data_IF_638461277204
#
_entry.id   IF_638461277204
#
_cell.length_a   1.000
_cell.length_b   1.000
_cell.length_c   1.000
_cell.angle_alpha   90.00
_cell.angle_beta   90.00
_cell.angle_gamma   90.00
#
_symmetry.space_group_name_H-M   'P 1'
#
loop_
_entity.id
_entity.type
_entity.pdbx_description
1 polymer ?
#
# COMPACT_ATOMS: atom_id res chain seq x y z
N UNK A 1 37.76 19.97 -0.11
CA UNK A 1 37.10 18.94 0.17
C UNK A 1 36.60 18.54 -1.28
N UNK A 2 35.70 17.49 -1.33
CA UNK A 2 34.98 17.26 -2.53
C UNK A 2 33.21 17.84 -2.36
N UNK A 3 32.55 17.71 -3.28
CA UNK A 3 31.17 17.71 -2.96
C UNK A 3 30.69 16.67 -2.10
N UNK A 4 30.87 15.62 -2.37
CA UNK A 4 30.82 14.55 -1.68
C UNK A 4 30.79 14.39 -0.56
N UNK A 5 31.88 14.65 0.49
CA UNK A 5 32.12 15.03 1.42
C UNK A 5 31.40 15.94 2.15
N UNK A 6 30.98 17.07 1.42
CA UNK A 6 30.60 18.50 2.10
C UNK A 6 28.99 17.88 2.51
N UNK A 7 28.58 17.47 1.19
CA UNK A 7 26.92 16.73 1.23
C UNK A 7 26.83 15.62 2.34
N UNK A 8 27.59 14.50 2.59
CA UNK A 8 27.74 13.58 3.25
C UNK A 8 27.62 14.15 5.13
N UNK A 9 28.58 15.15 5.04
CA UNK A 9 28.71 16.08 6.48
C UNK A 9 27.03 16.83 6.89
N UNK A 10 26.84 17.21 5.96
CA UNK A 10 25.19 17.89 5.84
C UNK A 10 24.16 17.18 6.38
N UNK A 11 24.06 15.58 5.43
CA UNK A 11 22.91 14.76 5.42
C UNK A 11 23.73 14.12 7.48
N UNK A 12 24.98 13.67 7.67
CA UNK A 12 24.89 13.39 9.25
C UNK A 12 24.02 13.90 10.16
N UNK A 13 24.42 15.90 9.73
CA UNK A 13 24.02 17.11 10.39
C UNK A 13 22.52 16.79 10.86
N UNK A 14 21.89 17.06 9.63
CA UNK A 14 20.54 17.36 9.73
C UNK A 14 19.68 15.83 10.32
N UNK A 15 20.19 14.74 9.74
CA UNK A 15 19.66 13.75 10.56
C UNK A 15 19.42 13.01 12.21
N UNK A 16 20.22 14.11 12.58
CA UNK A 16 20.56 14.06 14.60
C UNK A 16 19.42 15.10 14.84
N UNK A 17 18.26 15.97 13.75
CA UNK A 17 16.95 16.70 14.46
C UNK A 17 15.87 15.37 14.77
N UNK A 18 15.17 14.92 15.34
CA UNK A 18 14.57 14.40 15.85
C UNK A 18 13.22 14.66 14.88
N UNK A 19 12.74 15.41 14.41
CA UNK A 19 11.53 15.30 13.48
C UNK A 19 12.25 15.22 11.82
N UNK A 20 13.41 15.18 11.69
CA UNK A 20 13.85 14.94 10.52
C UNK A 20 14.11 13.19 10.48
N UNK A 21 14.40 12.60 11.21
CA UNK A 21 14.92 11.32 12.00
C UNK A 21 13.42 10.41 11.38
N UNK A 22 12.35 10.87 12.71
CA UNK A 22 11.27 10.43 13.00
C UNK A 22 10.19 10.33 11.78
N UNK A 23 10.59 11.44 10.65
CA UNK A 23 9.72 11.24 9.62
C UNK A 23 10.07 10.39 8.29
N UNK A 24 11.35 10.56 8.46
CA UNK A 24 12.28 9.47 7.52
C UNK A 24 12.51 7.83 7.46
N UNK A 25 12.87 7.52 8.98
CA UNK A 25 13.28 6.38 9.63
C UNK A 25 13.17 6.87 10.84
N UNK A 26 13.18 5.29 11.72
CA UNK A 26 13.37 5.34 13.32
C UNK A 26 14.43 5.85 13.78
N UNK A 27 15.60 5.62 12.95
CA UNK A 27 17.01 5.81 12.67
C UNK A 27 18.02 7.37 12.29
N UNK A 28 18.50 8.07 12.89
CA UNK A 28 19.34 8.90 12.46
C UNK A 28 20.14 8.02 11.26
N UNK A 29 20.95 6.97 10.88
CA UNK A 29 21.40 6.44 10.00
C UNK A 29 20.80 5.62 9.13
N UNK A 30 19.29 5.71 9.02
CA UNK A 30 18.84 5.27 8.38
C UNK A 30 18.23 6.51 7.19
N UNK A 31 17.59 7.09 8.24
CA UNK A 31 17.72 8.84 8.06
C UNK A 31 18.65 9.44 7.14
N UNK A 32 19.60 9.24 7.03
CA UNK A 32 20.66 9.67 6.36
C UNK A 32 21.29 8.64 5.20
N UNK A 33 20.48 7.09 5.19
CA UNK A 33 20.48 6.48 4.18
C UNK A 33 19.37 7.07 2.72
N UNK A 34 18.25 7.03 3.49
CA UNK A 34 16.98 8.07 2.69
C UNK A 34 18.11 9.00 2.21
N UNK A 35 17.83 10.04 2.62
CA UNK A 35 18.21 11.00 2.20
C UNK A 35 19.56 11.10 0.86
N UNK A 36 20.39 10.25 0.98
CA UNK A 36 21.63 9.52 0.34
C UNK A 36 20.74 8.91 -1.03
N UNK A 37 20.04 8.21 -1.26
CA UNK A 37 19.79 7.47 -2.07
C UNK A 37 18.86 8.21 -2.85
N UNK A 38 17.53 9.36 -1.67
CA UNK A 38 16.94 10.79 -2.77
C UNK A 38 18.09 11.17 -3.56
N UNK A 39 18.74 11.95 -3.03
CA UNK A 39 19.86 12.57 -3.60
C UNK A 39 19.96 11.79 -5.01
N UNK A 40 20.53 10.87 -4.67
CA UNK A 40 21.29 10.05 -6.57
C UNK A 40 20.26 9.03 -7.29
N UNK A 41 18.76 9.48 -6.51
CA UNK A 41 17.89 8.97 -7.75
C UNK A 41 17.07 9.83 -8.67
N UNK A 42 17.46 11.34 -7.06
CA UNK A 42 17.02 12.12 -8.05
C UNK A 42 17.87 12.91 -9.22
N UNK A 43 19.52 12.73 -8.93
CA UNK A 43 20.64 13.22 -10.08
C UNK A 43 20.72 11.96 -11.16
N UNK A 44 20.05 10.64 -11.28
CA UNK A 44 20.03 9.97 -12.68
C UNK A 44 18.91 10.26 -13.25
N UNK A 45 17.85 11.12 -13.04
CA UNK A 45 16.98 12.06 -13.40
C UNK A 45 17.34 12.94 -14.82
N UNK A 46 17.26 11.97 -15.66
CA UNK A 46 17.40 13.16 -17.34
C UNK A 46 16.21 13.70 -17.91
N UNK A 47 15.40 13.50 -17.76
CA UNK A 47 14.39 14.43 -18.65
C UNK A 47 14.34 15.77 -17.98
N UNK A 48 14.54 16.52 -18.74
CA UNK A 48 14.99 18.23 -18.48
C UNK A 48 13.06 18.96 -18.12
N UNK A 49 12.74 19.11 -16.92
CA UNK A 49 11.73 19.61 -16.43
C UNK A 49 11.73 20.90 -17.36
N UNK A 50 10.64 21.51 -17.34
CA UNK A 50 9.98 22.58 -17.79
C UNK A 50 10.99 23.92 -17.01
N UNK A 51 11.17 25.14 -17.96
CA UNK A 51 11.14 26.11 -17.27
C UNK A 51 10.88 26.59 -15.81
N UNK A 52 9.36 26.32 -15.67
CA UNK A 52 8.87 26.48 -13.79
C UNK A 52 10.02 25.41 -13.07
N UNK A 53 9.94 24.07 -13.56
CA UNK A 53 10.68 23.16 -12.85
C UNK A 53 12.02 23.54 -12.58
N UNK A 54 12.64 24.06 -13.47
CA UNK A 54 14.41 24.45 -13.71
C UNK A 54 14.32 25.68 -12.25
N UNK A 55 13.61 26.64 -12.29
CA UNK A 55 13.23 27.59 -11.40
C UNK A 55 13.19 27.39 -10.02
N UNK A 56 12.14 26.15 -9.89
CA UNK A 56 11.93 25.60 -8.36
C UNK A 56 12.89 24.42 -8.29
N UNK A 57 13.88 23.63 -9.09
CA UNK A 57 15.34 23.70 -8.69
C UNK A 57 16.41 24.35 -8.35
N UNK A 58 16.35 25.43 -8.61
CA UNK A 58 17.11 26.36 -8.43
C UNK A 58 16.88 27.04 -7.08
N UNK A 59 15.73 27.27 -6.95
CA UNK A 59 15.64 27.55 -5.16
C UNK A 59 15.69 26.99 -4.40
N UNK A 60 15.35 25.30 -4.28
CA UNK A 60 15.22 25.09 -2.87
C UNK A 60 16.95 24.71 -3.43
N UNK A 61 17.73 24.19 -4.33
CA UNK A 61 19.25 24.38 -3.73
C UNK A 61 19.81 25.36 -3.33
N UNK A 62 19.60 26.41 -3.85
CA UNK A 62 19.92 27.75 -2.93
C UNK A 62 19.64 27.93 -1.38
N UNK A 63 18.25 27.37 -1.26
CA UNK A 63 17.67 27.44 0.41
C UNK A 63 18.13 25.64 1.09
N UNK A 64 18.56 24.96 0.11
CA UNK A 64 19.54 24.09 0.88
C UNK A 64 21.24 24.38 1.01
N UNK A 65 21.68 25.63 0.37
CA UNK A 65 22.97 25.55 0.76
C UNK A 65 23.13 27.18 2.00
N UNK A 66 22.13 27.61 1.83
CA UNK A 66 22.17 28.66 2.73
C UNK A 66 21.73 27.84 4.33
N UNK A 67 21.23 26.59 4.05
CA UNK A 67 20.79 26.23 5.60
C UNK A 67 22.74 25.05 5.78
N UNK A 68 23.22 24.84 4.66
CA UNK A 68 24.19 24.33 5.07
C UNK A 68 25.55 25.68 5.41
N UNK A 69 25.05 26.55 5.13
CA UNK A 69 26.21 27.86 5.84
C UNK A 69 26.02 28.36 7.18
N UNK A 70 24.22 28.46 7.12
CA UNK A 70 24.02 28.25 9.06
C UNK A 70 24.49 27.58 9.93
N UNK A 71 24.70 26.73 9.23
CA UNK A 71 25.59 25.56 9.87
C UNK A 71 27.00 24.98 10.46
N UNK A 72 27.42 26.48 9.49
CA UNK A 72 28.65 26.25 9.45
C UNK A 72 29.53 25.22 8.34
N UNK A 73 28.69 24.60 7.29
CA UNK A 73 29.52 23.78 6.41
C UNK A 73 29.77 23.95 5.32
N UNK A 74 30.62 23.44 4.47
CA UNK A 74 31.09 24.04 3.05
C UNK A 74 30.21 23.22 2.41
N UNK A 75 29.98 24.33 1.76
CA UNK A 75 28.75 23.93 0.15
C UNK A 75 29.39 23.45 -0.86
N UNK A 76 28.95 22.43 -1.44
CA UNK A 76 29.32 21.44 -2.53
C UNK A 76 29.36 22.31 -4.01
N UNK A 77 29.83 23.41 -4.13
CA UNK A 77 29.51 24.26 -5.48
C UNK A 77 31.20 24.75 -6.11
N UNK A 78 30.97 24.86 -7.14
CA UNK A 78 32.12 24.87 -7.79
C UNK A 78 32.45 25.94 -9.09
N UNK A 79 33.37 27.02 -9.11
CA UNK A 79 32.92 28.55 -10.22
C UNK A 79 33.22 29.32 -9.35
N UNK A 80 32.22 30.43 -10.41
CA UNK A 80 32.39 32.24 -9.55
C UNK A 80 30.55 32.12 -8.93
N UNK A 81 30.41 32.62 -8.44
CA UNK A 81 28.94 32.97 -8.00
C UNK A 81 28.37 34.32 -8.88
N UNK A 82 27.04 33.89 -9.01
CA UNK A 82 26.38 35.19 -9.75
C UNK A 82 26.10 36.38 -9.45
N UNK A 83 25.88 37.21 -9.92
CA UNK A 83 26.00 38.43 -9.33
C UNK A 83 24.33 38.34 -8.59
N UNK A 84 24.64 38.63 -7.05
CA UNK A 84 23.73 38.60 -6.02
C UNK A 84 23.59 37.61 -5.08
N UNK A 85 24.17 36.28 -5.85
CA UNK A 85 24.89 35.35 -4.69
C UNK A 85 25.88 34.97 -4.35
N UNK A 86 25.88 34.17 -2.80
CA UNK A 86 26.86 34.50 -1.91
C UNK A 86 27.63 32.96 -2.54
N UNK A 87 27.35 32.41 -3.19
CA UNK A 87 27.50 31.44 -3.24
C UNK A 87 27.57 30.92 -4.52
N UNK A 88 28.14 30.06 -5.91
CA UNK A 88 27.41 29.53 -6.77
C UNK A 88 26.59 28.48 -6.69
N UNK A 89 25.74 27.74 -7.86
CA UNK A 89 25.09 26.85 -7.64
C UNK A 89 26.14 25.77 -8.68
N UNK A 90 25.44 24.61 -8.79
CA UNK A 90 25.96 23.23 -9.43
C UNK A 90 25.52 23.89 -10.95
N UNK A 91 26.38 23.53 -12.49
CA UNK A 91 25.90 23.74 -13.79
C UNK A 91 24.81 22.82 -14.01
N UNK A 92 25.09 21.34 -13.50
CA UNK A 92 24.47 20.83 -14.03
C UNK A 92 22.81 20.84 -13.50
N UNK A 93 21.75 20.84 -13.91
CA UNK A 93 20.22 20.74 -13.99
C UNK A 93 19.98 19.51 -12.94
N UNK A 94 20.42 18.67 -13.42
CA UNK A 94 19.89 17.52 -12.29
C UNK A 94 20.78 17.42 -10.69
N UNK A 95 21.76 18.08 -10.75
CA UNK A 95 22.53 18.31 -9.34
C UNK A 95 21.47 18.93 -8.59
N UNK A 96 20.87 20.44 -9.09
CA UNK A 96 20.13 20.89 -8.91
C UNK A 96 18.66 20.89 -8.46
N UNK A 97 18.21 19.69 -9.05
CA UNK A 97 17.05 19.33 -9.00
C UNK A 97 17.63 18.12 -7.83
N UNK A 98 18.38 17.27 -7.58
CA UNK A 98 19.09 16.64 -6.79
C UNK A 98 18.71 17.04 -4.78
N UNK A 99 19.33 18.79 -5.05
CA UNK A 99 19.83 19.54 -3.85
C UNK A 99 17.91 19.72 -3.42
N UNK A 100 17.50 20.56 -4.32
CA UNK A 100 16.08 20.86 -4.52
C UNK A 100 15.33 19.87 -4.01
N UNK A 101 15.22 18.56 -3.60
CA UNK A 101 14.60 17.26 -3.46
C UNK A 101 15.00 16.97 -2.20
N UNK A 102 15.93 16.99 -1.59
CA UNK A 102 16.57 16.99 -0.35
C UNK A 102 15.95 18.32 0.51
N UNK A 103 16.12 19.30 -0.13
CA UNK A 103 15.28 20.82 0.62
C UNK A 103 13.60 20.64 0.89
N UNK A 104 13.48 20.25 0.03
CA UNK A 104 11.47 20.01 0.04
C UNK A 104 11.23 18.70 1.03
N UNK A 105 12.37 17.91 0.89
CA UNK A 105 11.58 16.57 1.96
C UNK A 105 12.17 16.95 3.41
N UNK A 106 13.60 17.66 3.51
CA UNK A 106 13.55 18.30 4.83
C UNK A 106 12.95 19.42 5.81
N UNK A 107 12.56 20.22 4.38
CA UNK A 107 11.71 21.42 4.97
C UNK A 107 10.39 20.42 5.61
N UNK A 108 9.26 19.42 4.36
CA UNK A 108 8.40 19.00 4.72
C UNK A 108 8.33 18.21 6.41
N UNK A 109 9.84 17.40 7.00
CA UNK A 109 9.70 16.86 7.83
C UNK A 109 9.72 17.58 9.23
N UNK A 110 10.46 18.93 8.77
CA UNK A 110 10.77 19.95 9.65
C UNK A 110 9.15 20.45 9.92
N UNK A 111 7.98 20.75 9.61
CA UNK A 111 7.22 21.26 9.65
C UNK A 111 5.88 19.97 9.85
N UNK A 112 6.35 18.91 9.60
CA UNK A 112 5.39 17.68 10.32
C UNK A 112 4.19 17.76 9.51
N UNK A 113 4.55 18.12 7.77
CA UNK A 113 4.01 18.03 6.79
C UNK A 113 4.29 16.40 5.93
N UNK A 114 3.74 16.08 5.25
CA UNK A 114 3.21 14.88 4.19
C UNK A 114 4.84 15.01 3.61
N UNK A 115 5.51 14.26 3.72
CA UNK A 115 6.67 14.12 2.53
C UNK A 115 6.63 14.10 1.29
N UNK A 116 7.69 14.45 0.82
CA UNK A 116 7.06 14.83 -1.02
C UNK A 116 7.17 12.91 -1.73
N UNK A 117 6.02 12.32 -2.46
CA UNK A 117 5.73 11.27 -3.21
C UNK A 117 7.15 10.39 -3.46
N UNK A 118 8.56 11.15 -3.99
CA UNK A 118 9.38 10.72 -3.96
C UNK A 118 10.39 9.95 -3.08
N UNK A 119 10.31 11.11 -1.83
CA UNK A 119 11.10 10.70 -0.63
C UNK A 119 10.17 9.49 0.29
N UNK A 120 8.73 9.85 0.23
CA UNK A 120 7.96 8.02 0.69
C UNK A 120 8.61 6.98 -0.19
N UNK A 121 8.60 7.07 -1.39
CA UNK A 121 8.71 5.73 -2.42
C UNK A 121 11.04 5.31 -1.50
N UNK A 122 11.71 6.44 -1.70
CA UNK A 122 12.63 6.33 -1.30
C UNK A 122 12.61 5.55 0.56
N UNK A 123 12.51 6.14 1.11
CA UNK A 123 11.95 6.57 2.40
C UNK A 123 11.41 4.56 2.62
N UNK A 124 10.26 4.38 2.46
CA UNK A 124 10.15 2.71 2.36
C UNK A 124 11.25 2.18 1.38
N UNK A 125 11.71 2.50 0.51
CA UNK A 125 12.47 1.64 -0.17
C UNK A 125 14.39 1.15 0.93
N UNK A 126 14.50 2.25 1.36
CA UNK A 126 15.29 2.32 2.30
C UNK A 126 14.94 1.16 3.70
N UNK A 127 14.02 1.61 4.36
CA UNK A 127 13.12 0.69 5.41
C UNK A 127 13.22 -0.41 5.07
N UNK A 128 12.74 -0.96 3.49
CA UNK A 128 13.05 -2.19 3.06
C UNK A 128 14.33 -3.48 3.56
N UNK A 129 15.26 -1.91 3.38
CA UNK A 129 17.01 -3.16 3.23
C UNK A 129 17.17 -2.50 4.26
N UNK A 130 17.24 -1.40 5.52
CA UNK A 130 17.75 -1.50 7.42
C UNK A 130 16.71 -2.52 7.64
N UNK A 131 15.79 -2.53 8.19
CA UNK A 131 14.79 -3.51 8.43
C UNK A 131 14.44 -4.95 7.87
N UNK A 132 14.59 -5.92 9.23
CA UNK A 132 14.49 -6.95 8.80
C UNK A 132 13.05 -7.57 8.50
N UNK A 133 12.13 -6.70 7.22
CA UNK A 133 11.28 -7.33 6.91
C UNK A 133 11.37 -8.47 6.85
N UNK A 134 11.24 -9.47 7.49
CA UNK A 134 10.86 -11.21 6.74
C UNK A 134 10.24 -10.92 5.88
N UNK A 135 10.97 -11.13 4.56
CA UNK A 135 10.32 -10.77 3.06
C UNK A 135 8.53 -11.38 3.19
N UNK A 136 8.20 -10.54 2.70
CA UNK A 136 6.81 -10.86 2.93
C UNK A 136 6.25 -11.96 2.18
N UNK A 137 5.34 -13.15 2.52
CA UNK A 137 5.76 -14.63 1.99
C UNK A 137 4.64 -14.51 0.97
N UNK A 138 5.61 -15.22 -0.18
CA UNK A 138 4.92 -14.63 -1.07
C UNK A 138 4.45 -16.10 -2.26
N UNK A 139 3.74 -15.98 -3.25
CA UNK A 139 3.74 -17.08 -3.70
C UNK A 139 3.64 -16.77 -5.22
N UNK A 140 3.93 -17.96 -5.95
CA UNK A 140 4.66 -17.52 -7.27
C UNK A 140 3.98 -19.24 -8.82
N UNK A 141 3.23 -18.42 -9.02
CA UNK A 141 2.64 -20.08 -9.94
C UNK A 141 3.24 -19.46 -12.34
N UNK A 142 3.27 -20.48 -12.69
CA UNK A 142 3.90 -20.29 -13.81
C UNK A 142 2.50 -19.83 -14.58
N UNK A 143 1.16 -19.91 -14.53
CA UNK A 143 0.03 -19.68 -15.75
C UNK A 143 -1.13 -19.79 -14.29
N UNK A 144 -1.83 -18.49 -14.62
CA UNK A 144 -2.87 -18.24 -13.46
C UNK A 144 -4.31 -17.69 -14.88
N UNK A 145 -5.29 -18.02 -14.37
CA UNK A 145 -6.21 -17.34 -15.60
C UNK A 145 -7.31 -16.71 -15.04
N UNK A 146 -7.32 -15.50 -16.26
CA UNK A 146 -8.61 -14.84 -15.86
C UNK A 146 -10.05 -14.56 -16.18
N UNK A 147 -10.97 -14.66 -15.47
CA UNK A 147 -12.57 -14.77 -16.35
C UNK A 147 -13.18 -13.21 -16.26
N UNK A 148 -13.59 -12.60 -17.63
CA UNK A 148 -13.41 -11.46 -18.12
C UNK A 148 -12.87 -10.76 -19.11
N UNK A 149 -13.64 -9.20 -18.84
CA UNK A 149 -12.93 -8.89 -20.16
C UNK A 149 -11.53 -8.13 -19.36
N UNK A 150 -10.76 -7.98 -20.20
CA UNK A 150 -9.38 -7.17 -19.84
C UNK A 150 -8.94 -5.69 -19.76
N UNK A 151 -10.65 -5.20 -19.92
CA UNK A 151 -10.43 -3.57 -19.74
C UNK A 151 -10.46 -3.50 -18.57
N UNK A 152 -9.87 -2.19 -17.93
CA UNK A 152 -10.02 -1.91 -16.42
C UNK A 152 -10.69 -1.07 -15.91
N UNK A 153 -11.45 -0.17 -17.31
CA UNK A 153 -12.77 0.34 -17.33
C UNK A 153 -14.14 -0.81 -17.17
N UNK A 154 -14.13 -1.49 -17.57
CA UNK A 154 -15.10 -2.85 -17.60
C UNK A 154 -15.30 -3.67 -15.76
N UNK A 155 -14.09 -2.89 -15.16
CA UNK A 155 -14.13 -3.92 -13.97
C UNK A 155 -15.36 -3.11 -12.89
N UNK A 156 -15.99 -4.45 -12.32
CA UNK A 156 -17.21 -4.50 -11.57
C UNK A 156 -17.06 -3.54 -10.55
N UNK A 157 -17.72 -3.21 -9.38
CA UNK A 157 -17.44 -2.44 -8.00
C UNK A 157 -18.02 -3.96 -7.36
N UNK A 158 -17.48 -2.93 -5.96
CA UNK A 158 -17.71 -3.73 -4.05
C UNK A 158 -17.13 -5.24 -4.54
N UNK A 159 -15.61 -5.32 -4.98
CA UNK A 159 -15.27 -6.58 -5.50
C UNK A 159 -14.30 -6.79 -4.05
N UNK A 160 -14.04 -7.90 -3.58
CA UNK A 160 -13.55 -8.27 -2.59
C UNK A 160 -12.19 -8.28 -2.55
N UNK A 161 -11.15 -8.07 -3.77
CA UNK A 161 -10.14 -8.03 -4.03
C UNK A 161 -9.65 -6.91 -4.20
N UNK A 162 -10.23 -5.92 -4.57
CA UNK A 162 -10.73 -4.25 -4.93
C UNK A 162 -10.40 -4.20 -6.42
N UNK A 163 -9.46 -3.15 -7.10
CA UNK A 163 -10.10 -2.60 -8.54
C UNK A 163 -8.91 -3.11 -9.54
N UNK A 164 -8.45 -4.39 -9.09
CA UNK A 164 -7.48 -5.29 -9.77
C UNK A 164 -8.03 -6.53 -10.71
N UNK A 165 -7.24 -7.07 -11.11
CA UNK A 165 -7.88 -8.04 -12.30
C UNK A 165 -7.74 -9.32 -11.78
N UNK A 166 -9.58 -9.99 -11.33
CA UNK A 166 -9.06 -11.00 -10.68
C UNK A 166 -8.55 -12.12 -11.25
N UNK A 167 -7.94 -13.31 -10.42
CA UNK A 167 -7.08 -14.73 -11.47
C UNK A 167 -7.46 -15.27 -10.79
N UNK A 168 -7.65 -16.74 -10.79
CA UNK A 168 -7.72 -17.93 -10.34
C UNK A 168 -7.11 -19.33 -10.82
N UNK A 169 -6.46 -20.44 -10.84
CA UNK A 169 -6.34 -21.75 -11.26
C UNK A 169 -7.48 -22.79 -11.54
N UNK A 170 -8.53 -22.22 -11.13
CA UNK A 170 -9.60 -22.92 -11.44
C UNK A 170 -11.03 -22.11 -12.25
N UNK A 171 -10.54 -21.62 -13.79
CA UNK A 171 -11.34 -20.69 -14.02
C UNK A 171 -13.24 -20.84 -13.94
N UNK A 172 -13.38 -22.41 -14.69
CA UNK A 172 -14.52 -22.55 -14.45
C UNK A 172 -15.32 -22.59 -13.18
N UNK A 173 -15.11 -23.15 -12.23
CA UNK A 173 -15.36 -22.82 -10.90
C UNK A 173 -15.66 -21.47 -10.09
N UNK A 174 -14.27 -20.85 -10.51
CA UNK A 174 -14.60 -18.86 -10.32
C UNK A 174 -15.79 -18.18 -11.24
N UNK A 175 -15.88 -18.92 -12.17
CA UNK A 175 -17.19 -18.74 -13.44
C UNK A 175 -18.25 -18.50 -12.70
N UNK A 176 -18.43 -19.24 -12.06
CA UNK A 176 -19.17 -20.22 -11.36
C UNK A 176 -19.75 -19.38 -9.56
N UNK A 177 -18.79 -19.27 -8.99
CA UNK A 177 -18.65 -18.60 -8.41
C UNK A 177 -19.17 -17.24 -7.85
N UNK A 178 -18.21 -16.69 -9.07
CA UNK A 178 -18.41 -15.35 -9.21
C UNK A 178 -19.68 -14.55 -10.61
N UNK A 179 -20.12 -15.24 -10.89
CA UNK A 179 -21.59 -15.52 -12.01
C UNK A 179 -21.07 -14.85 -13.00
N UNK A 180 -20.49 -15.24 -13.49
CA UNK A 180 -19.54 -14.23 -14.78
C UNK A 180 -20.19 -14.55 -16.13
N UNK A 181 -21.19 -15.96 -16.18
CA UNK A 181 -21.46 -16.26 -17.40
C UNK A 181 -20.86 -16.78 -18.44
N UNK A 182 -20.54 -16.42 -19.50
CA UNK A 182 -19.71 -16.78 -20.93
C UNK A 182 -18.31 -15.60 -21.33
N UNK A 183 -18.42 -15.16 -20.14
CA UNK A 183 -17.32 -14.30 -20.31
C UNK A 183 -15.66 -15.39 -20.78
N UNK A 184 -15.26 -14.26 -21.52
CA UNK A 184 -13.84 -14.55 -22.02
C UNK A 184 -13.50 -15.34 -21.00
N UNK A 185 -11.96 -16.60 -21.20
CA UNK A 185 -11.02 -16.68 -20.37
C UNK A 185 -9.73 -16.30 -20.82
N UNK A 186 -8.78 -15.52 -20.14
CA UNK A 186 -7.48 -15.24 -20.43
C UNK A 186 -6.57 -16.51 -19.97
N UNK A 187 -5.60 -16.89 -20.64
CA UNK A 187 -4.33 -17.52 -19.79
C UNK A 187 -3.08 -15.94 -19.36
N UNK A 188 -2.71 -16.19 -18.14
CA UNK A 188 -1.95 -15.43 -17.80
C UNK A 188 -0.47 -15.88 -17.77
N UNK A 189 0.43 -15.53 -18.39
CA UNK A 189 2.23 -15.90 -17.79
C UNK A 189 2.86 -15.08 -17.00
N UNK A 190 2.47 -15.78 -15.92
CA UNK A 190 3.15 -15.14 -14.24
C UNK A 190 4.60 -15.56 -13.57
N UNK A 191 4.87 -16.45 -14.34
CA UNK A 191 6.17 -16.90 -14.03
C UNK A 191 7.07 -16.18 -13.23
N UNK A 192 7.33 -14.93 -13.63
CA UNK A 192 8.22 -13.38 -12.95
C UNK A 192 7.20 -12.73 -12.13
N UNK A 193 5.73 -13.38 -11.76
CA UNK A 193 4.68 -12.43 -10.65
C UNK A 193 5.07 -12.81 -9.24
N UNK A 194 5.01 -11.80 -8.85
CA UNK A 194 5.22 -12.12 -7.41
C UNK A 194 3.60 -11.97 -6.39
N UNK A 195 3.14 -12.44 -6.01
CA UNK A 195 1.59 -12.32 -5.36
C UNK A 195 2.49 -12.48 -3.64
N UNK A 196 1.54 -11.53 -3.13
CA UNK A 196 1.81 -11.53 -1.82
C UNK A 196 0.57 -12.84 -0.88
N UNK A 197 1.33 -13.72 -0.23
CA UNK A 197 0.27 -15.07 -0.01
C UNK A 197 -0.19 -14.03 1.66
N UNK A 198 -1.51 -13.65 1.05
CA UNK A 198 -2.83 -12.64 2.21
C UNK A 198 -2.77 -13.52 3.32
N UNK A 199 -2.88 -15.02 3.26
CA UNK A 199 -3.20 -15.64 5.25
C UNK A 199 -2.17 -15.98 5.42
N UNK A 200 -0.65 -16.26 4.91
CA UNK A 200 0.32 -16.14 5.76
C UNK A 200 0.56 -14.51 6.06
N UNK A 201 0.69 -13.51 5.40
CA UNK A 201 0.80 -12.40 5.74
C UNK A 201 0.05 -12.20 7.04
N UNK A 202 -1.42 -12.29 7.46
CA UNK A 202 -2.22 -11.78 8.03
C UNK A 202 -2.37 -12.29 9.24
N UNK A 203 -1.01 -13.83 9.42
CA UNK A 203 -0.62 -14.11 10.92
C UNK A 203 0.58 -13.55 11.07
N UNK A 204 1.15 -12.74 10.69
CA UNK A 204 1.54 -11.58 11.09
C UNK A 204 1.11 -10.72 11.37
N UNK A 205 0.75 -10.11 12.62
CA UNK A 205 -0.06 -8.74 13.03
C UNK A 205 1.35 -7.71 13.65
N UNK A 206 2.50 -7.78 13.29
CA UNK A 206 3.42 -6.71 13.40
C UNK A 206 3.18 -6.58 11.16
N UNK A 207 3.33 -7.25 10.78
CA UNK A 207 2.88 -6.58 9.30
C UNK A 207 1.48 -6.50 9.10
N UNK A 208 0.38 -6.74 9.42
CA UNK A 208 -0.52 -6.50 9.02
C UNK A 208 -0.54 -4.75 9.85
N UNK A 209 -0.44 -4.82 11.21
CA UNK A 209 -0.12 -3.33 11.77
C UNK A 209 0.35 -2.42 10.96
N UNK A 210 1.49 -3.14 10.73
CA UNK A 210 2.36 -1.66 9.72
C UNK A 210 1.36 -1.70 8.26
N UNK A 211 0.74 -2.28 7.70
CA UNK A 211 -0.14 -2.17 6.55
C UNK A 211 -1.15 -1.18 6.79
N UNK A 212 -1.14 -1.35 8.14
CA UNK A 212 -2.93 -0.60 8.64
C UNK A 212 -2.40 1.22 9.28
N UNK A 213 -1.24 1.44 9.79
CA UNK A 213 -0.55 1.88 9.70
C UNK A 213 -0.57 3.42 8.71
N UNK A 214 0.32 2.58 7.53
CA UNK A 214 0.34 3.15 6.61
C UNK A 214 -0.61 3.74 6.03
N UNK A 215 -2.09 3.01 5.39
CA UNK A 215 -3.50 2.80 5.31
C UNK A 215 -3.76 4.43 5.96
N UNK A 216 -3.19 4.11 7.52
CA UNK A 216 -4.08 5.36 8.10
C UNK A 216 -3.54 6.73 7.40
N UNK A 217 -1.99 6.67 7.45
CA UNK A 217 -1.01 7.69 7.24
C UNK A 217 -1.38 8.43 5.55
N UNK A 218 -2.02 7.81 4.84
CA UNK A 218 -2.28 7.92 3.55
C UNK A 218 -3.69 8.00 3.79
N UNK A 219 -4.25 8.37 4.69
CA UNK A 219 -6.43 8.49 4.62
C UNK A 219 -6.72 7.65 4.09
N UNK A 220 -6.43 6.34 3.77
CA UNK A 220 -7.31 5.42 3.46
C UNK A 220 -8.15 4.68 4.90
N UNK A 221 -7.81 4.80 5.87
CA UNK A 221 -8.03 3.94 7.09
C UNK A 221 -8.44 5.09 8.33
N UNK A 222 -9.55 5.36 9.29
CA UNK A 222 -9.21 6.11 10.46
C UNK A 222 -9.09 4.96 11.49
N UNK A 223 -7.97 5.42 12.44
CA UNK A 223 -8.28 4.53 13.77
C UNK A 223 -9.97 5.18 14.28
N UNK A 224 -10.74 3.92 14.72
CA UNK A 224 -11.70 4.80 15.13
C UNK A 224 -12.48 3.68 16.25
N UNK A 225 -13.09 3.19 17.11
CA UNK A 225 -14.13 2.21 17.53
C UNK A 225 -15.16 1.44 16.83
N UNK A 226 -14.98 0.19 17.19
CA UNK A 226 -15.74 -0.88 16.58
C UNK A 226 -16.41 -1.31 17.54
N UNK A 227 -17.46 -2.84 17.00
CA UNK A 227 -18.27 -3.44 17.13
C UNK A 227 -17.91 -4.59 17.01
N UNK A 228 -17.64 -5.49 17.82
CA UNK A 228 -17.49 -6.90 17.19
C UNK A 228 -18.12 -8.01 17.70
N UNK A 229 -19.33 -8.51 16.71
CA UNK A 229 -19.79 -9.02 17.74
C UNK A 229 -19.32 -10.75 17.05
N UNK A 230 -19.71 -11.58 18.28
CA UNK A 230 -19.00 -13.30 18.23
C UNK A 230 -20.56 -14.09 18.56
N UNK A 231 -21.09 -14.64 17.41
CA UNK A 231 -22.04 -15.88 17.88
C UNK A 231 -22.13 -17.38 17.31
N UNK A 232 -22.39 -18.30 17.90
CA UNK A 232 -22.10 -19.69 17.82
C UNK A 232 -22.74 -20.26 16.16
N UNK A 233 -22.36 -21.23 15.25
CA UNK A 233 -22.33 -21.29 14.27
C UNK A 233 -23.27 -22.63 14.22
N UNK A 234 -24.06 -22.95 15.18
CA UNK A 234 -24.48 -24.79 15.65
C UNK A 234 -23.07 -25.31 15.44
N UNK A 235 -22.44 -25.57 14.90
CA UNK A 235 -21.44 -26.86 14.56
C UNK A 235 -20.18 -26.66 14.30
N UNK A 236 -19.85 -25.30 13.91
CA UNK A 236 -18.76 -24.79 13.54
C UNK A 236 -17.99 -23.44 14.22
N UNK A 237 -16.75 -23.43 13.48
CA UNK A 237 -16.09 -21.87 13.90
C UNK A 237 -17.11 -20.95 14.52
N UNK A 238 -16.97 -19.78 15.35
CA UNK A 238 -17.91 -18.89 15.18
C UNK A 238 -18.15 -17.67 14.43
N UNK A 239 -19.25 -17.23 14.10
CA UNK A 239 -19.35 -16.10 13.01
C UNK A 239 -19.13 -15.11 13.67
N UNK A 240 -18.23 -14.36 13.20
CA UNK A 240 -17.79 -12.85 13.69
C UNK A 240 -18.47 -11.68 12.57
N UNK A 241 -18.35 -10.48 13.38
CA UNK A 241 -19.50 -9.61 12.10
C UNK A 241 -19.10 -8.29 12.55
N UNK A 242 -18.26 -7.39 12.44
CA UNK A 242 -17.83 -6.17 12.74
C UNK A 242 -19.01 -5.13 12.32
N UNK A 243 -19.51 -3.63 13.19
CA UNK A 243 -20.05 -2.93 13.34
C UNK A 243 -19.15 -1.32 13.49
N UNK A 244 -19.79 -0.59 13.32
CA UNK A 244 -19.46 1.06 13.80
C UNK A 244 -20.56 1.39 14.51
N UNK A 245 -21.81 0.98 14.80
CA UNK A 245 -23.28 1.02 15.13
C UNK A 245 -23.35 -0.07 16.61
N UNK A 246 -23.31 0.40 17.90
CA UNK A 246 -23.68 -0.42 18.75
C UNK A 246 -25.01 -0.85 18.98
N UNK A 247 -26.39 -0.61 18.08
CA UNK A 247 -27.61 -0.85 17.89
C UNK A 247 -27.72 -1.86 17.14
N UNK A 248 -27.16 -1.21 15.84
CA UNK A 248 -26.98 -2.62 14.62
C UNK A 248 -26.28 -4.05 15.05
N UNK A 249 -25.33 -3.29 16.11
CA UNK A 249 -24.14 -4.52 16.39
C UNK A 249 -25.26 -5.76 17.40
N UNK A 250 -25.96 -4.90 18.21
CA UNK A 250 -26.80 -6.04 19.20
C UNK A 250 -28.10 -6.58 18.01
N UNK A 251 -28.65 -5.60 17.41
CA UNK A 251 -29.50 -6.42 16.75
C UNK A 251 -29.45 -7.71 15.88
N UNK A 252 -28.32 -7.58 15.16
CA UNK A 252 -27.68 -8.62 14.49
C UNK A 252 -27.56 -9.64 15.57
N UNK A 253 -26.63 -9.81 16.55
CA UNK A 253 -26.11 -10.73 17.69
C UNK A 253 -27.63 -11.31 18.16
N UNK A 254 -28.83 -10.08 18.26
CA UNK A 254 -29.98 -10.90 18.83
C UNK A 254 -30.71 -12.00 17.74
N UNK A 255 -30.88 -11.37 16.36
CA UNK A 255 -31.02 -12.49 15.78
C UNK A 255 -30.59 -14.00 15.37
N UNK A 256 -29.35 -14.24 15.47
CA UNK A 256 -28.69 -15.48 15.58
C UNK A 256 -29.05 -16.26 16.86
N UNK A 257 -29.44 -15.48 18.15
CA UNK A 257 -29.39 -15.64 19.32
C UNK A 257 -30.83 -16.10 19.95
N UNK A 258 -31.98 -15.35 19.15
CA UNK A 258 -32.94 -15.51 19.56
C UNK A 258 -33.67 -16.95 18.98
N UNK A 259 -32.77 -17.51 17.97
CA UNK A 259 -33.62 -19.10 18.00
C UNK A 259 -33.43 -19.86 19.23
N UNK A 260 -32.58 -19.86 20.01
CA UNK A 260 -32.31 -20.63 21.22
C UNK A 260 -32.50 -19.67 22.33
N UNK A 261 -32.84 -18.59 22.79
CA UNK A 261 -32.66 -17.86 23.91
C UNK A 261 -34.19 -16.99 24.11
N UNK A 262 -34.73 -16.65 25.14
CA UNK A 262 -35.54 -15.67 25.00
C UNK A 262 -35.29 -14.66 26.47
N UNK A 263 -36.02 -13.87 26.40
CA UNK A 263 -36.32 -12.69 27.49
C UNK A 263 -34.89 -12.41 28.21
N UNK A 264 -34.83 -12.33 29.47
CA UNK A 264 -33.55 -11.97 30.33
C UNK A 264 -32.30 -12.85 29.63
N UNK A 265 -32.05 -13.86 29.24
CA UNK A 265 -31.49 -15.17 28.55
C UNK A 265 -30.63 -14.67 27.39
N UNK A 266 -31.77 -13.89 26.50
CA UNK A 266 -31.16 -13.18 25.11
C UNK A 266 -30.43 -12.05 25.55
N UNK A 267 -31.24 -11.57 26.35
CA UNK A 267 -30.82 -9.88 26.97
C UNK A 267 -28.88 -10.03 27.43
N UNK A 268 -28.70 -11.18 28.25
CA UNK A 268 -27.33 -11.09 28.73
C UNK A 268 -26.70 -11.65 27.52
N UNK A 269 -27.37 -13.06 26.87
CA UNK A 269 -26.28 -13.52 25.73
C UNK A 269 -25.96 -12.14 24.65
N UNK A 270 -26.78 -11.67 24.04
CA UNK A 270 -26.36 -10.36 23.39
C UNK A 270 -25.41 -9.54 23.97
N UNK A 271 -25.72 -9.00 24.63
CA UNK A 271 -24.35 -8.28 25.74
C UNK A 271 -23.16 -8.62 25.39
N UNK A 272 -23.12 -10.23 26.03
CA UNK A 272 -22.12 -10.93 25.88
C UNK A 272 -21.28 -10.96 24.61
N UNK A 273 -22.22 -11.23 23.37
CA UNK A 273 -21.64 -11.42 22.04
C UNK A 273 -21.15 -10.58 21.56
N UNK A 274 -21.73 -8.80 22.18
CA UNK A 274 -20.98 -8.00 21.46
C UNK A 274 -19.88 -7.18 22.54
N UNK A 275 -18.81 -7.10 21.67
CA UNK A 275 -17.74 -6.57 22.44
C UNK A 275 -17.24 -5.11 21.39
N UNK A 276 -17.29 -4.10 22.54
CA UNK A 276 -16.42 -2.67 21.85
C UNK A 276 -15.00 -2.85 22.05
N UNK A 277 -14.44 -2.60 20.64
CA UNK A 277 -12.87 -2.37 20.92
C UNK A 277 -12.09 -1.44 19.59
N UNK A 278 -11.09 -0.88 19.81
CA UNK A 278 -10.50 -0.12 18.68
C UNK A 278 -10.46 -1.13 17.82
N UNK A 279 -10.30 -0.42 16.20
CA UNK A 279 -10.10 -0.78 15.23
C UNK A 279 -10.11 -0.04 14.45
N UNK A 280 -10.38 -0.21 12.63
CA UNK A 280 -9.98 0.72 11.61
C UNK A 280 -11.03 0.60 10.91
N UNK A 281 -11.74 2.38 10.83
CA UNK A 281 -13.06 2.78 9.65
C UNK A 281 -12.64 2.75 8.68
N UNK A 282 -13.09 2.18 7.48
CA UNK A 282 -13.00 2.85 5.66
C UNK A 282 -13.19 4.29 5.52
N UNK A 283 -11.93 5.06 5.14
CA UNK A 283 -12.66 6.21 4.63
C UNK A 283 -13.19 6.48 2.86
N UNK A 284 -13.91 7.17 2.36
CA UNK A 284 -14.18 7.17 1.11
C UNK A 284 -13.42 7.33 -0.08
N UNK A 285 -11.95 7.60 0.59
CA UNK A 285 -10.65 7.41 -0.59
C UNK A 285 -10.16 5.82 -0.37
N UNK A 286 -10.59 4.92 0.69
CA UNK A 286 -10.26 3.63 0.30
C UNK A 286 -11.56 2.89 -0.97
N UNK A 287 -12.61 3.42 -0.03
CA UNK A 287 -13.74 3.25 -0.96
C UNK A 287 -13.38 3.49 -2.56
N UNK A 288 -13.23 4.96 -2.63
CA UNK A 288 -13.00 5.34 -4.53
C UNK A 288 -11.97 3.94 -5.14
N UNK A 289 -11.00 4.03 -4.05
CA UNK A 289 -9.27 3.04 -4.84
C UNK A 289 -10.04 1.98 -5.15
N UNK A 290 -10.57 1.39 -4.14
CA UNK A 290 -10.81 -0.12 -4.53
C UNK A 290 -12.26 -0.22 -5.00
N UNK A 291 -13.15 0.59 -5.61
CA UNK A 291 -14.43 0.81 -6.26
C UNK A 291 -15.16 0.24 -5.40
N UNK A 292 -15.57 0.41 -4.26
CA UNK A 292 -16.48 0.40 -3.30
C UNK A 292 -17.52 1.36 -3.35
N UNK A 293 -18.65 1.36 -4.19
CA UNK A 293 -19.46 2.40 -4.32
C UNK A 293 -20.23 2.89 -3.33
N UNK A 294 -20.75 1.70 -2.53
CA UNK A 294 -21.12 1.89 -1.22
C UNK A 294 -20.73 1.93 0.15
N UNK A 295 -19.14 2.43 -0.23
CA UNK A 295 -18.40 2.12 0.65
C UNK A 295 -17.81 0.77 1.01
N UNK A 296 -16.63 0.76 2.15
CA UNK A 296 -16.14 -0.30 2.29
C UNK A 296 -16.78 -1.22 3.59
N UNK A 297 -16.91 -2.42 3.39
CA UNK A 297 -17.56 -3.27 4.03
C UNK A 297 -16.79 -3.44 5.45
N UNK A 298 -16.98 -3.57 6.84
CA UNK A 298 -16.11 -3.42 8.08
C UNK A 298 -15.06 -4.64 8.28
N UNK A 299 -15.80 -6.18 7.64
CA UNK A 299 -15.01 -7.46 7.09
C UNK A 299 -13.90 -7.09 6.41
N UNK A 300 -13.95 -6.49 5.39
CA UNK A 300 -13.26 -6.28 4.35
C UNK A 300 -11.79 -4.62 4.59
N UNK A 301 -12.02 -4.15 5.33
CA UNK A 301 -11.25 -2.98 5.52
C UNK A 301 -9.96 -3.55 5.36
N UNK A 302 -9.38 -4.39 6.53
CA UNK A 302 -7.98 -4.71 6.51
C UNK A 302 -7.77 -5.45 5.29
N UNK A 303 -7.85 -6.05 4.63
CA UNK A 303 -8.17 -6.85 3.81
C UNK A 303 -7.17 -5.96 2.89
N UNK A 304 -8.27 -5.31 2.26
CA UNK A 304 -8.38 -3.92 0.77
C UNK A 304 -7.23 -3.07 1.47
N UNK A 305 -6.90 -2.98 2.68
CA UNK A 305 -5.86 -2.03 3.18
C UNK A 305 -4.59 -2.68 2.55
N UNK A 306 -4.32 -3.94 2.76
CA UNK A 306 -3.19 -5.24 2.48
C UNK A 306 -2.90 -4.83 1.63
N UNK A 307 -4.40 -5.07 0.23
CA UNK A 307 -4.22 -5.15 -1.16
C UNK A 307 -3.77 -3.42 -1.64
N UNK A 308 -4.05 -2.49 -0.89
CA UNK A 308 -3.57 -1.24 -1.13
C UNK A 308 -1.69 -0.97 -0.82
N UNK A 309 -1.58 -1.52 0.25
CA UNK A 309 0.29 -1.88 0.82
C UNK A 309 1.02 -2.69 0.41
N UNK A 310 0.25 -3.84 -0.10
CA UNK A 310 0.85 -5.02 -1.38
C UNK A 310 0.83 -3.95 -2.82
N UNK A 311 0.48 -3.21 -3.23
CA UNK A 311 0.71 -2.75 -4.41
C UNK A 311 1.23 -1.49 -4.22
N UNK A 312 1.34 -0.07 -3.28
CA UNK A 312 2.02 0.72 -3.25
C UNK A 312 3.49 0.60 -2.38
N UNK A 313 3.69 -0.64 -1.78
CA UNK A 313 4.55 -0.35 -0.83
C UNK A 313 5.63 -2.06 -0.95
N UNK A 314 4.65 -2.87 -1.41
CA UNK A 314 5.72 -3.73 -1.35
C UNK A 314 6.03 -3.81 -2.62
N UNK A 315 5.28 -3.04 -4.07
CA UNK A 315 5.53 -3.19 -5.24
C UNK A 315 5.25 -4.68 -6.10
N UNK A 316 4.74 -5.37 -5.43
CA UNK A 316 4.22 -6.60 -5.75
C UNK A 316 3.27 -6.63 -7.17
N UNK A 317 3.08 -7.70 -7.67
CA UNK A 317 2.47 -7.84 -9.35
C UNK A 317 1.11 -7.87 -8.53
N UNK A 318 0.58 -8.91 -7.48
CA UNK A 318 -1.01 -8.81 -6.97
C UNK A 318 -1.14 -9.32 -5.46
N UNK A 319 -1.97 -10.11 -4.71
CA UNK A 319 -2.36 -10.51 -3.63
C UNK A 319 -2.97 -11.78 -4.02
N UNK A 320 -2.66 -13.01 -3.34
CA UNK A 320 -3.48 -14.19 -3.31
C UNK A 320 -3.67 -15.02 -1.97
N UNK A 321 -5.34 -15.11 -2.45
CA UNK A 321 -5.62 -15.80 -1.43
C UNK A 321 -5.55 -17.71 -1.70
N UNK A 322 -5.44 -18.30 -0.98
CA UNK A 322 -4.85 -19.38 -1.08
C UNK A 322 -6.21 -20.18 -0.12
N UNK A 323 -7.66 -19.49 -0.12
CA UNK A 323 -8.18 -20.30 0.01
C UNK A 323 -8.94 -21.82 -0.06
N UNK A 324 -9.56 -22.22 0.75
CA UNK A 324 -10.07 -23.97 0.62
C UNK A 324 -10.95 -24.05 -0.80
N UNK A 325 -10.53 -24.94 -1.59
CA UNK A 325 -11.46 -25.43 -2.72
C UNK A 325 -12.66 -25.84 -2.28
N UNK A 326 -13.44 -25.04 -2.25
CA UNK A 326 -14.92 -25.31 -2.11
C UNK A 326 -15.73 -25.02 -3.03
N UNK A 327 -15.96 -25.18 -4.39
CA UNK A 327 -16.77 -24.42 -4.96
C UNK A 327 -18.64 -24.63 -4.41
N UNK A 328 -18.63 -25.84 -4.11
CA UNK A 328 -20.40 -25.76 -3.65
C UNK A 328 -20.20 -24.74 -2.41
N UNK A 329 -19.03 -24.50 -1.79
CA UNK A 329 -19.30 -23.80 -0.94
C UNK A 329 -19.00 -22.17 -0.85
N UNK A 330 -18.97 -21.75 -2.51
CA UNK A 330 -18.34 -20.70 -2.90
C UNK A 330 -16.90 -19.58 -3.03
N UNK A 331 -16.28 -21.01 -2.22
CA UNK A 331 -14.98 -20.90 -2.45
C UNK A 331 -13.46 -21.54 -3.22
N UNK A 332 -12.63 -20.98 -3.38
CA UNK A 332 -11.56 -21.43 -4.49
C UNK A 332 -10.35 -20.69 -4.37
N UNK A 333 -8.93 -21.09 -4.45
CA UNK A 333 -8.08 -20.19 -4.37
C UNK A 333 -8.27 -19.26 -5.55
N UNK A 334 -8.21 -17.94 -5.42
CA UNK A 334 -8.10 -16.73 -6.05
C UNK A 334 -6.69 -16.22 -5.53
N UNK A 335 -6.60 -14.64 -6.72
CA UNK A 335 -5.71 -13.99 -6.29
C UNK A 335 -6.60 -12.44 -7.22
N UNK A 336 -5.54 -11.44 -6.84
CA UNK A 336 -5.73 -10.17 -7.80
C UNK A 336 -4.18 -9.77 -8.55
N UNK A 337 -4.81 -9.65 -9.92
CA UNK A 337 -3.29 -9.00 -10.70
C UNK A 337 -3.64 -7.74 -10.52
N UNK A 338 -2.61 -6.89 -9.87
CA UNK A 338 -2.94 -4.96 -10.23
C UNK A 338 -3.05 -4.62 -11.60
N UNK A 339 -3.90 -3.68 -11.63
CA UNK A 339 -4.06 -2.82 -12.93
C UNK A 339 -2.88 -2.40 -13.92
N UNK A 340 -1.81 -1.62 -12.76
CA UNK A 340 -0.65 -1.18 -13.42
C UNK A 340 0.28 -2.39 -13.72
N UNK A 341 0.26 -3.59 -13.61
CA UNK A 341 1.55 -4.56 -13.69
C UNK A 341 0.82 -5.45 -14.74
N UNK A 342 -0.74 -4.83 -15.52
CA UNK A 342 -0.95 -6.08 -16.45
C UNK A 342 -0.39 -6.03 -17.89
N UNK A 343 0.32 -4.51 -18.41
CA UNK A 343 1.84 -4.28 -19.06
C UNK A 343 2.72 -5.36 -19.29
N UNK A 344 2.74 -5.81 -17.88
CA UNK A 344 4.29 -6.64 -17.35
C UNK A 344 3.79 -8.16 -18.08
N UNK A 345 2.66 -8.32 -18.24
CA UNK A 345 2.31 -9.96 -18.42
C UNK A 345 1.95 -10.45 -19.72
N UNK A 346 2.26 -11.69 -20.62
CA UNK A 346 1.48 -12.06 -21.46
C UNK A 346 0.83 -12.60 -21.18
N UNK A 347 -0.78 -12.10 -22.15
CA UNK A 347 -1.86 -12.79 -22.10
C UNK A 347 -2.32 -13.15 -23.55
N UNK A 348 -3.07 -14.40 -23.18
CA UNK A 348 -3.93 -14.96 -24.63
C UNK A 348 -5.45 -15.12 -24.23
N UNK A 349 -6.18 -15.22 -25.40
CA UNK A 349 -7.48 -15.99 -24.82
C UNK A 349 -6.91 -17.12 -25.08
N UNK A 350 -7.90 -18.02 -24.03
CA UNK A 350 -7.30 -19.33 -23.36
C UNK A 350 -8.56 -19.83 -24.64
N UNK A 351 -7.55 -21.10 -25.05
CA UNK A 351 -8.35 -21.91 -26.23
C UNK A 351 -9.04 -22.95 -25.25
N UNK A 352 -10.74 -22.80 -25.69
CA UNK A 352 -11.85 -24.14 -25.48
C UNK A 352 -11.12 -25.46 -25.36
N UNK A 353 -11.15 -25.58 -24.15
CA UNK A 353 -10.98 -27.44 -23.86
C UNK A 353 -11.44 -27.69 -25.02
N UNK A 354 -11.53 -28.64 -25.87
CA UNK A 354 -11.61 -29.61 -26.21
C UNK A 354 -12.31 -30.67 -25.98
N UNK A 355 -13.83 -30.66 -25.82
CA UNK A 355 -14.16 -31.77 -25.13
C UNK A 355 -14.30 -32.74 -26.53
N UNK A 356 -13.61 -33.55 -26.38
CA UNK A 356 -13.08 -34.21 -27.55
C UNK A 356 -12.17 -35.12 -27.58
N UNK A 357 -12.13 -35.83 -26.61
CA UNK A 357 -11.73 -37.80 -26.90
C UNK A 357 -11.85 -38.70 -25.86
N UNK A 358 -13.55 -38.90 -25.70
CA UNK A 358 -13.08 -40.42 -24.97
C UNK A 358 -14.49 -41.23 -25.70
#
# INVERSE_FOLDING_TARGET
>A
MSCEASLSRFLTTATQTPAISQALADTPENAAAVLTELFEVSHRQTSPGGKMAELRARAGCTALFERMRRLDLPVPAHGEPSPGMTFPLPASGAARRAYAALEATIAAAEAGEPLPPKAREVASAVARRAGRIVPPPLRRFDCLFHVGRLDPAAKGTDSHEGAGLSISRHPEDWRAIARLGDAPVWDIDTRDARFLDFHAFRRDKAAVGAACDWAVEQGYLERGRVYVVTVPDGEGEPLIFRFQDEAEAEEEARGYLEVDLDGDELEAAVTKAVRRTAGYVPTARLAGRMRHERGVPLALVVDLAVVAYAEDVLDLDGVWWEDAYDPAGYSAPRGVLFARRLSTHRMALAEPEDEGAQ
#
